data_IF_818480477162
#
_entry.id   IF_818480477162
#
_cell.length_a   1.000
_cell.length_b   1.000
_cell.length_c   1.000
_cell.angle_alpha   90.00
_cell.angle_beta   90.00
_cell.angle_gamma   90.00
#
_symmetry.space_group_name_H-M   'P 1'
#
loop_
_entity.id
_entity.type
_entity.pdbx_description
1 polymer ?
#
# COMPACT_ATOMS: atom_id res chain seq x y z
N UNK A 1 -8.11 -13.60 7.39
CA UNK A 1 -8.78 -14.22 6.42
C UNK A 1 -8.96 -15.39 6.01
N UNK A 2 -7.58 -16.07 6.06
CA UNK A 2 -7.47 -17.56 5.89
C UNK A 2 -8.19 -18.74 7.49
N UNK A 3 -8.37 -17.81 8.60
CA UNK A 3 -9.41 -18.21 9.34
C UNK A 3 -11.24 -18.30 9.20
N UNK A 4 -11.12 -17.55 8.12
CA UNK A 4 -12.23 -17.08 7.84
C UNK A 4 -12.84 -18.32 6.42
N UNK A 5 -12.05 -18.82 6.32
CA UNK A 5 -12.40 -19.52 4.85
C UNK A 5 -11.83 -18.96 3.49
N UNK A 6 -10.72 -17.88 3.90
CA UNK A 6 -10.90 -17.19 2.49
C UNK A 6 -9.78 -17.79 1.65
N UNK A 7 -9.84 -18.22 0.41
CA UNK A 7 -8.15 -18.65 -0.12
C UNK A 7 -7.43 -17.19 -0.44
N UNK A 8 -6.11 -16.98 0.04
CA UNK A 8 -5.10 -16.68 -0.04
C UNK A 8 -3.93 -16.41 -1.38
N UNK A 9 -3.89 -15.46 -2.28
CA UNK A 9 -2.79 -15.71 -2.70
C UNK A 9 -2.22 -14.16 -2.85
N UNK A 10 -0.31 -14.26 -2.11
CA UNK A 10 0.18 -13.23 -1.91
C UNK A 10 1.27 -13.23 -3.49
N UNK A 11 1.73 -11.56 -3.53
CA UNK A 11 2.34 -11.01 -4.68
C UNK A 11 3.33 -9.87 -4.43
N UNK A 12 4.76 -10.43 -3.72
CA UNK A 12 5.73 -9.26 -2.96
C UNK A 12 6.99 -9.70 -3.42
N UNK A 13 7.56 -8.62 -3.37
CA UNK A 13 9.20 -9.15 -2.79
C UNK A 13 9.40 -9.75 -1.91
N UNK A 14 10.50 -10.48 -1.83
CA UNK A 14 11.01 -10.83 -0.18
C UNK A 14 11.35 -10.28 0.97
N UNK A 15 10.67 -10.06 2.27
CA UNK A 15 10.70 -9.50 3.20
C UNK A 15 11.85 -8.29 3.37
N UNK A 16 11.74 -7.08 3.53
CA UNK A 16 13.04 -6.54 3.26
C UNK A 16 13.85 -6.37 4.93
N UNK A 17 13.60 -7.10 5.92
CA UNK A 17 14.31 -6.81 7.18
C UNK A 17 14.45 -8.23 7.64
N UNK A 18 15.79 -8.48 8.28
CA UNK A 18 15.77 -9.25 9.43
C UNK A 18 15.42 -9.23 10.86
N UNK A 19 14.59 -9.53 12.04
CA UNK A 19 13.30 -10.48 11.65
C UNK A 19 12.05 -9.79 11.06
N UNK A 20 11.63 -10.47 10.24
CA UNK A 20 10.47 -10.07 9.47
C UNK A 20 9.12 -10.57 10.16
N UNK A 21 7.95 -9.84 10.25
CA UNK A 21 6.85 -11.01 10.38
C UNK A 21 6.09 -11.57 9.77
N UNK A 22 6.46 -12.01 8.28
CA UNK A 22 6.06 -12.78 7.73
C UNK A 22 6.60 -14.24 8.18
N UNK A 23 8.16 -14.53 7.93
CA UNK A 23 8.68 -15.87 8.55
C UNK A 23 8.04 -15.79 10.35
N UNK A 24 8.09 -15.04 11.47
CA UNK A 24 7.48 -15.00 12.58
C UNK A 24 6.31 -15.51 12.51
N UNK A 25 5.19 -15.36 11.64
CA UNK A 25 4.13 -16.42 12.03
C UNK A 25 3.70 -16.55 11.21
N UNK A 26 4.89 -17.56 10.50
CA UNK A 26 4.95 -18.48 9.57
C UNK A 26 3.71 -18.13 7.96
N UNK A 27 3.92 -17.21 7.47
CA UNK A 27 2.57 -16.55 7.33
C UNK A 27 2.84 -17.46 5.84
N UNK A 28 3.80 -17.98 4.97
CA UNK A 28 3.74 -18.80 4.13
C UNK A 28 3.20 -20.08 3.54
N UNK A 29 3.17 -20.81 4.91
CA UNK A 29 2.27 -21.89 5.40
C UNK A 29 0.71 -21.68 5.35
N UNK A 30 0.36 -20.13 5.09
CA UNK A 30 -0.94 -19.96 5.21
C UNK A 30 -1.64 -19.55 3.85
N UNK A 31 -0.84 -19.34 3.06
CA UNK A 31 -1.60 -18.65 2.01
C UNK A 31 -0.73 -19.35 0.38
N UNK A 32 -0.94 -18.70 -0.51
CA UNK A 32 -0.30 -19.06 -1.28
C UNK A 32 0.53 -18.11 -1.80
N UNK A 33 2.16 -18.12 -1.85
CA UNK A 33 2.97 -16.86 -1.63
C UNK A 33 3.82 -17.33 -3.04
N UNK A 34 3.41 -16.25 -3.73
CA UNK A 34 4.53 -15.54 -4.63
C UNK A 34 5.48 -15.12 -4.99
N UNK A 35 6.50 -15.18 -4.93
CA UNK A 35 7.72 -14.13 -4.83
C UNK A 35 8.10 -13.07 -6.26
N UNK A 36 7.82 -11.95 -6.23
CA UNK A 36 7.42 -11.14 -7.73
C UNK A 36 7.88 -9.42 -7.53
N UNK A 37 8.17 -9.13 -8.89
CA UNK A 37 8.20 -7.56 -8.68
C UNK A 37 7.02 -7.15 -9.10
N UNK A 38 6.16 -6.04 -8.58
CA UNK A 38 5.13 -5.49 -9.03
C UNK A 38 4.90 -4.66 -10.74
N UNK A 39 6.71 -4.37 -10.78
CA UNK A 39 6.77 -3.74 -12.36
C UNK A 39 6.78 -4.77 -12.96
N UNK A 40 6.98 -6.25 -13.20
CA UNK A 40 7.28 -7.24 -14.10
C UNK A 40 5.73 -7.60 -14.19
N UNK A 41 5.05 -6.87 -15.66
CA UNK A 41 3.48 -7.05 -15.75
C UNK A 41 3.30 -8.99 -16.52
N UNK A 42 4.84 -9.49 -16.88
CA UNK A 42 4.33 -10.35 -17.53
C UNK A 42 4.20 -11.59 -16.39
N UNK A 43 4.63 -11.54 -15.54
CA UNK A 43 4.56 -12.22 -14.14
C UNK A 43 3.56 -12.02 -13.31
N UNK A 44 2.98 -10.84 -13.23
CA UNK A 44 1.68 -10.72 -12.74
C UNK A 44 0.75 -11.10 -13.14
N UNK A 45 0.94 -10.85 -14.46
CA UNK A 45 -0.56 -12.19 -15.30
C UNK A 45 -0.55 -13.05 -15.17
N UNK A 46 0.92 -14.16 -15.17
CA UNK A 46 0.52 -15.35 -14.90
C UNK A 46 -0.03 -15.96 -13.53
N UNK A 47 0.52 -14.89 -12.65
CA UNK A 47 -0.33 -14.82 -11.03
C UNK A 47 -1.74 -14.59 -11.42
N UNK A 48 -2.49 -13.61 -11.68
CA UNK A 48 -3.72 -13.34 -12.01
C UNK A 48 -4.42 -14.35 -12.74
N UNK A 49 -3.72 -15.07 -13.88
CA UNK A 49 -3.98 -16.27 -14.47
C UNK A 49 -4.44 -17.22 -13.56
N UNK A 50 -3.35 -17.53 -12.79
CA UNK A 50 -3.72 -18.63 -12.02
C UNK A 50 -4.23 -18.58 -10.82
N UNK A 51 -4.42 -17.43 -10.26
CA UNK A 51 -5.16 -17.30 -9.01
C UNK A 51 -6.22 -16.73 -9.31
N UNK A 52 -6.75 -16.45 -11.11
CA UNK A 52 -8.50 -15.97 -10.35
C UNK A 52 -8.96 -15.16 -9.56
N UNK A 53 -8.31 -14.12 -9.10
CA UNK A 53 -8.84 -13.24 -7.59
C UNK A 53 -10.27 -12.36 -8.08
N UNK A 54 -10.86 -12.83 -7.24
CA UNK A 54 -12.43 -11.95 -6.95
C UNK A 54 -12.29 -10.63 -6.44
N UNK A 55 -11.28 -10.62 -5.33
CA UNK A 55 -11.03 -9.35 -4.59
C UNK A 55 -9.62 -9.08 -4.70
N UNK A 56 -8.79 -8.31 -5.40
CA UNK A 56 -7.84 -7.39 -5.30
C UNK A 56 -7.23 -6.38 -4.42
N UNK A 57 -6.70 -6.68 -3.20
CA UNK A 57 -6.06 -5.16 -2.68
C UNK A 57 -4.52 -5.02 -2.41
N UNK A 58 -4.05 -3.63 -3.56
CA UNK A 58 -2.99 -3.67 -3.73
C UNK A 58 -2.44 -2.62 -2.69
N UNK A 59 -1.67 -3.01 -2.09
CA UNK A 59 -0.53 -2.55 -0.95
C UNK A 59 0.52 -2.90 -1.31
N UNK A 60 1.34 -2.98 -2.88
CA UNK A 60 2.82 -3.05 -2.71
C UNK A 60 2.95 -1.70 -3.06
N UNK A 61 4.47 -1.13 -2.77
CA UNK A 61 4.83 0.24 -2.71
C UNK A 61 6.39 0.27 -2.61
N UNK A 62 7.03 1.11 -3.06
CA UNK A 62 7.89 1.64 -1.85
C UNK A 62 7.68 2.72 -0.94
N UNK A 63 7.39 2.83 0.07
CA UNK A 63 6.84 3.08 1.11
C UNK A 63 7.79 4.12 1.89
N UNK A 64 9.12 4.36 1.70
CA UNK A 64 9.71 4.89 2.82
C UNK A 64 10.33 6.44 1.94
N UNK A 65 9.81 7.33 2.83
CA UNK A 65 9.87 9.08 1.95
C UNK A 65 11.32 8.94 1.59
N UNK A 66 12.17 8.64 3.10
CA UNK A 66 13.78 9.05 2.47
C UNK A 66 14.31 8.51 1.32
N UNK A 67 13.82 7.59 1.20
CA UNK A 67 14.28 6.12 0.10
C UNK A 67 13.92 6.71 -1.39
N UNK A 68 12.55 7.71 -1.22
CA UNK A 68 11.93 8.01 -2.45
C UNK A 68 13.24 9.38 -2.95
N UNK A 69 13.56 10.02 -2.32
CA UNK A 69 14.96 11.41 -2.22
C UNK A 69 16.15 10.69 -3.35
N UNK A 70 16.12 9.30 -2.45
CA UNK A 70 17.65 8.35 -3.35
C UNK A 70 17.05 8.25 -4.46
N UNK A 71 16.20 7.58 -4.58
CA UNK A 71 15.90 6.65 -6.03
C UNK A 71 14.58 7.10 -6.25
N UNK A 72 14.62 7.89 -6.71
CA UNK A 72 12.72 8.53 -7.25
C UNK A 72 12.79 7.61 -8.56
N UNK A 73 13.62 7.19 -9.41
CA UNK A 73 12.82 6.35 -10.73
C UNK A 73 12.04 4.64 -9.90
N UNK A 74 13.00 4.66 -9.38
CA UNK A 74 12.42 2.76 -8.45
C UNK A 74 10.75 3.44 -7.75
N UNK A 75 11.11 4.65 -7.14
CA UNK A 75 9.60 4.48 -6.75
C UNK A 75 8.55 5.14 -7.68
N UNK A 76 8.58 5.90 -8.32
CA UNK A 76 7.61 6.11 -9.56
C UNK A 76 7.76 4.85 -10.46
N UNK A 77 8.24 3.96 -10.72
CA UNK A 77 7.88 3.05 -11.56
C UNK A 77 7.36 1.72 -10.68
N UNK A 78 7.57 1.86 -8.85
CA UNK A 78 7.10 0.64 -8.17
C UNK A 78 5.37 1.33 -7.97
N UNK A 79 5.18 2.68 -7.22
CA UNK A 79 4.11 3.41 -6.80
C UNK A 79 3.45 3.57 -8.18
N UNK A 80 3.49 3.98 -9.17
CA UNK A 80 2.39 4.52 -10.27
C UNK A 80 2.65 3.42 -11.16
N UNK A 81 4.01 3.02 -12.42
CA UNK A 81 3.52 1.62 -13.17
C UNK A 81 3.16 0.17 -12.53
N UNK A 82 3.75 0.17 -11.45
CA UNK A 82 2.84 -1.40 -10.68
C UNK A 82 1.85 -0.98 -10.26
N UNK A 83 0.69 0.29 -9.86
CA UNK A 83 -0.56 0.66 -9.91
C UNK A 83 -0.89 0.39 -11.38
N UNK A 84 -0.41 0.88 -12.29
CA UNK A 84 -1.02 0.65 -13.95
C UNK A 84 -0.39 -1.10 -14.60
N UNK A 85 -0.19 -1.44 -13.77
CA UNK A 85 0.55 -3.19 -14.26
C UNK A 85 -1.27 -3.73 -13.47
N UNK A 86 -1.20 -3.53 -12.01
CA UNK A 86 -2.22 -3.97 -11.53
C UNK A 86 -3.31 -4.16 -12.45
N UNK A 87 -3.93 -2.98 -12.20
CA UNK A 87 -5.44 -2.33 -12.95
C UNK A 87 -5.20 -2.88 -14.69
N UNK A 88 -3.64 -3.23 -15.20
CA UNK A 88 -3.92 -3.83 -16.66
C UNK A 88 -4.56 -5.12 -16.34
N UNK A 89 -4.00 -5.83 -15.78
CA UNK A 89 -4.24 -7.58 -15.12
C UNK A 89 -5.98 -7.25 -14.56
N UNK A 90 -6.03 -6.71 -14.33
CA UNK A 90 -8.12 -6.37 -13.80
C UNK A 90 -8.63 -6.44 -14.82
N UNK A 91 -8.18 -5.64 -15.90
CA UNK A 91 -8.87 -5.34 -17.16
C UNK A 91 -8.79 -5.95 -18.12
N UNK A 92 -7.90 -7.00 -18.05
CA UNK A 92 -7.54 -8.46 -18.98
C UNK A 92 -8.34 -9.55 -18.34
N UNK A 93 -8.62 -9.33 -16.57
CA UNK A 93 -9.61 -10.64 -16.34
C UNK A 93 -10.74 -10.30 -16.09
N UNK A 94 -11.88 -11.28 -16.21
CA UNK A 94 -13.18 -11.27 -15.79
C UNK A 94 -13.76 -11.64 -14.48
N UNK A 95 -12.76 -12.30 -13.82
CA UNK A 95 -13.20 -12.59 -12.12
C UNK A 95 -12.96 -11.72 -11.66
N UNK A 96 -12.49 -10.31 -11.63
CA UNK A 96 -12.26 -9.44 -10.43
C UNK A 96 -13.54 -8.51 -10.56
N UNK A 97 -13.97 -8.34 -9.20
CA UNK A 97 -15.28 -8.03 -8.68
C UNK A 97 -14.88 -6.69 -7.87
N UNK A 98 -13.92 -6.67 -7.43
CA UNK A 98 -13.84 -5.68 -6.34
C UNK A 98 -12.22 -5.12 -6.53
N UNK A 99 -11.37 -4.00 -6.76
CA UNK A 99 -10.64 -3.37 -6.60
C UNK A 99 -9.82 -2.48 -5.28
N UNK A 100 -9.35 -2.30 -4.47
CA UNK A 100 -9.01 -1.40 -3.45
C UNK A 100 -7.53 -1.19 -3.35
N UNK A 101 -7.20 0.24 -4.27
CA UNK A 101 -5.79 1.12 -4.19
C UNK A 101 -5.29 1.47 -2.72
N UNK A 102 -4.61 0.47 -2.22
CA UNK A 102 -4.22 1.42 -0.67
C UNK A 102 -2.86 2.48 -1.04
N UNK A 103 -3.64 3.64 -0.59
CA UNK A 103 -2.65 5.39 -0.86
C UNK A 103 -2.48 5.58 0.50
N UNK A 104 -2.57 7.19 0.62
CA UNK A 104 -1.75 7.33 1.97
C UNK A 104 -2.57 8.88 2.23
N UNK A 105 -2.33 9.31 3.20
CA UNK A 105 -2.90 11.02 4.12
C UNK A 105 -1.91 11.57 3.32
N UNK A 106 -0.92 11.45 2.72
CA UNK A 106 -0.10 12.17 1.97
C UNK A 106 -0.25 12.60 0.51
N UNK A 107 -0.90 12.12 -0.22
CA UNK A 107 -1.87 12.32 -1.36
C UNK A 107 -1.96 13.74 -1.70
N UNK A 108 -2.23 14.42 -0.81
CA UNK A 108 -3.43 16.04 -0.57
C UNK A 108 -2.28 17.17 -0.69
N UNK A 109 -2.13 17.73 -1.62
CA UNK A 109 -1.69 18.87 -1.50
C UNK A 109 -1.55 19.80 -0.23
N UNK A 110 -0.84 19.67 0.46
CA UNK A 110 -0.62 20.55 1.97
C UNK A 110 -0.76 21.95 2.12
N UNK A 111 -1.73 22.62 2.22
CA UNK A 111 -2.39 23.90 2.37
C UNK A 111 -1.53 24.19 4.00
N UNK A 112 -1.01 23.57 5.11
CA UNK A 112 -0.65 23.82 6.22
C UNK A 112 -2.18 24.75 7.14
N UNK A 113 -2.95 24.08 7.09
CA UNK A 113 -4.24 24.86 7.53
C UNK A 113 -4.43 23.86 8.49
N UNK A 114 -5.56 24.49 9.60
CA UNK A 114 -5.82 23.92 10.76
C UNK A 114 -6.76 22.99 10.62
N UNK A 115 -7.49 22.68 9.01
CA UNK A 115 -8.86 21.61 9.23
C UNK A 115 -7.90 20.19 8.53
N UNK A 116 -9.07 19.48 8.81
CA UNK A 116 -8.54 18.13 7.76
C UNK A 116 -9.20 17.89 6.91
N UNK A 117 -8.28 17.35 5.71
CA UNK A 117 -8.65 17.33 4.02
C UNK A 117 -9.65 16.36 4.01
N UNK A 118 -10.88 16.88 3.22
CA UNK A 118 -11.87 15.68 2.63
C UNK A 118 -10.94 15.00 1.36
N UNK A 119 -11.81 13.67 0.94
CA UNK A 119 -11.46 13.25 -0.38
C UNK A 119 -11.53 13.70 -1.45
N UNK A 120 -12.18 14.75 -1.88
CA UNK A 120 -12.22 15.89 -3.14
C UNK A 120 -11.08 16.71 -3.30
N UNK A 121 -11.12 16.91 -2.10
CA UNK A 121 -9.25 17.89 -1.78
C UNK A 121 -8.05 17.84 -3.21
N UNK A 122 -7.63 18.43 -3.47
CA UNK A 122 -6.48 18.57 -4.73
C UNK A 122 -4.92 17.36 -4.28
N UNK A 123 -4.91 16.44 -4.93
CA UNK A 123 -3.91 15.77 -4.80
C UNK A 123 -2.35 16.11 -5.43
N UNK A 124 -1.96 16.59 -4.34
CA UNK A 124 -0.65 17.31 -4.90
C UNK A 124 0.42 17.00 -3.48
N UNK A 125 1.25 15.51 -3.60
CA UNK A 125 1.98 15.25 -2.55
C UNK A 125 3.38 15.93 -2.71
N UNK A 126 4.02 15.75 -2.02
CA UNK A 126 5.16 17.51 -2.34
C UNK A 126 6.56 16.24 -2.34
N UNK A 127 6.88 15.34 -2.06
CA UNK A 127 7.82 14.43 -1.45
C UNK A 127 7.72 13.54 -2.61
N UNK A 128 8.92 12.90 -3.57
CA UNK A 128 8.51 11.73 -4.39
C UNK A 128 7.53 10.90 -3.95
N UNK A 129 8.00 10.33 -3.21
CA UNK A 129 7.02 9.13 -2.76
C UNK A 129 5.48 9.78 -2.48
N UNK A 130 4.99 10.86 -1.63
CA UNK A 130 3.69 11.50 -1.52
C UNK A 130 2.99 11.64 -3.10
N UNK A 131 3.90 12.24 -3.94
CA UNK A 131 3.58 12.50 -5.48
C UNK A 131 3.07 10.99 -6.02
N UNK A 132 4.54 10.18 -5.66
CA UNK A 132 3.73 9.17 -7.02
C UNK A 132 3.09 8.37 -5.89
N UNK A 133 2.37 8.49 -4.62
CA UNK A 133 1.21 8.00 -4.46
C UNK A 133 0.01 8.79 -4.91
N UNK A 134 -0.18 9.88 -5.29
CA UNK A 134 -1.17 11.19 -5.77
C UNK A 134 -1.63 10.58 -6.95
N UNK A 135 -0.15 10.26 -7.75
CA UNK A 135 -0.48 9.58 -9.38
C UNK A 135 -1.36 8.31 -9.59
N UNK A 136 -0.49 7.73 -8.31
CA UNK A 136 -1.34 6.19 -8.12
C UNK A 136 -2.92 6.41 -8.12
N UNK A 137 -3.69 7.46 -7.26
CA UNK A 137 -5.00 7.98 -7.14
C UNK A 137 -5.17 8.00 -9.09
N UNK A 138 -5.08 9.37 -9.33
CA UNK A 138 -4.78 9.65 -10.55
C UNK A 138 -5.01 8.66 -12.23
N UNK A 139 -4.73 7.57 -11.54
CA UNK A 139 -4.43 6.18 -12.70
C UNK A 139 -5.54 5.54 -12.42
N UNK A 140 -5.48 5.59 -11.26
CA UNK A 140 -6.64 4.81 -10.90
C UNK A 140 -8.43 4.84 -10.97
N UNK A 141 -8.25 6.66 -10.88
CA UNK A 141 -9.55 7.26 -11.70
C UNK A 141 -9.30 6.94 -13.08
N UNK A 142 -8.72 7.52 -13.84
CA UNK A 142 -8.42 7.04 -15.16
C UNK A 142 -9.15 5.56 -15.23
N UNK A 143 -8.20 4.98 -14.57
CA UNK A 143 -8.81 3.39 -15.07
C UNK A 143 -10.78 3.24 -14.78
N UNK A 144 -11.07 3.45 -13.84
CA UNK A 144 -12.51 3.15 -13.35
C UNK A 144 -13.09 3.87 -14.45
N UNK A 145 -13.01 5.22 -14.99
CA UNK A 145 -13.79 6.19 -15.66
C UNK A 145 -13.08 5.64 -17.25
N UNK A 146 -12.35 5.18 -17.53
CA UNK A 146 -11.68 4.59 -19.11
C UNK A 146 -12.21 3.29 -19.49
N UNK A 147 -12.52 1.94 -18.31
CA UNK A 147 -12.31 0.93 -18.14
C UNK A 147 -13.43 0.04 -17.67
N UNK A 148 -14.21 0.88 -16.33
CA UNK A 148 -14.99 0.33 -15.55
C UNK A 148 -16.27 0.75 -15.50
N UNK A 149 -16.42 1.86 -16.02
CA UNK A 149 -17.90 2.55 -16.47
C UNK A 149 -19.18 1.54 -16.20
N UNK A 150 -18.98 0.88 -16.31
CA UNK A 150 -20.23 -0.21 -17.03
C UNK A 150 -20.10 -0.75 -15.19
N UNK A 151 -19.44 -0.53 -14.06
CA UNK A 151 -19.87 -1.26 -12.70
C UNK A 151 -19.21 -2.68 -12.66
N UNK A 152 -18.39 -3.34 -13.92
CA UNK A 152 -18.41 -4.60 -14.10
C UNK A 152 -17.30 -5.25 -12.94
N UNK A 153 -16.43 -3.94 -11.88
CA UNK A 153 -15.20 -3.75 -10.90
C UNK A 153 -15.68 -2.50 -10.07
N UNK A 154 -15.81 -2.98 -9.27
CA UNK A 154 -16.10 -1.97 -7.44
C UNK A 154 -14.35 -0.99 -7.68
N UNK A 155 -14.23 -0.38 -8.11
CA UNK A 155 -12.83 0.47 -8.18
C UNK A 155 -12.67 1.28 -7.15
N UNK A 156 -11.60 1.67 -6.38
CA UNK A 156 -12.08 2.40 -4.91
C UNK A 156 -9.93 2.41 -4.73
N UNK A 157 -10.25 3.83 -3.61
CA UNK A 157 -9.05 4.20 -3.31
C UNK A 157 -8.77 4.25 -1.65
N UNK A 158 -7.86 3.50 -0.66
CA UNK A 158 -8.54 3.94 0.47
C UNK A 158 -6.83 4.64 1.21
N UNK A 159 -7.16 5.97 2.03
CA UNK A 159 -6.00 6.91 2.54
C UNK A 159 -5.72 6.63 3.91
N UNK A 160 -5.20 5.76 4.13
CA UNK A 160 -4.84 5.66 5.61
C UNK A 160 -3.67 6.53 5.82
N UNK A 161 -3.63 7.56 7.36
CA UNK A 161 -2.31 8.10 8.05
C UNK A 161 -1.73 7.57 8.20
N UNK A 162 -0.64 7.22 9.62
CA UNK A 162 0.31 6.58 10.33
C UNK A 162 -0.09 5.40 10.84
N UNK A 163 0.28 4.61 10.31
CA UNK A 163 -0.35 2.86 10.61
C UNK A 163 0.99 2.31 11.47
N UNK A 164 -0.01 2.04 12.95
CA UNK A 164 1.03 1.13 13.72
C UNK A 164 0.55 0.29 14.59
N UNK A 165 1.30 -1.51 14.78
CA UNK A 165 1.33 -2.43 14.92
C UNK A 165 2.56 -3.53 15.15
N UNK A 166 2.43 -4.13 15.93
CA UNK A 166 3.63 -5.14 16.09
C UNK A 166 4.32 -6.10 14.62
N UNK A 167 5.68 -6.22 14.98
CA UNK A 167 6.04 -7.07 13.90
C UNK A 167 6.57 -5.49 12.74
N UNK A 168 6.56 -4.11 12.91
CA UNK A 168 7.01 -3.57 11.89
C UNK A 168 8.58 -3.07 12.58
N UNK A 169 9.43 -3.68 11.11
CA UNK A 169 11.00 -3.57 11.40
C UNK A 169 11.85 -2.65 10.71
N UNK A 170 10.95 -1.96 9.80
CA UNK A 170 11.65 -0.90 8.64
C UNK A 170 12.33 0.20 9.34
N UNK A 171 13.09 0.46 9.07
CA UNK A 171 14.32 1.68 9.04
C UNK A 171 13.65 2.66 8.95
N UNK A 172 13.81 4.08 9.25
CA UNK A 172 13.39 5.64 9.19
C UNK A 172 11.80 5.53 10.05
N UNK A 173 11.58 5.06 10.47
CA UNK A 173 10.22 4.61 11.24
C UNK A 173 10.53 4.92 12.29
N UNK A 174 9.26 6.26 13.03
CA UNK A 174 10.16 7.15 14.12
C UNK A 174 9.53 5.84 15.15
N UNK A 175 8.31 4.75 15.17
CA UNK A 175 8.02 4.06 16.11
C UNK A 175 8.87 2.36 16.25
N UNK A 176 9.42 1.97 15.25
CA UNK A 176 11.06 1.03 15.18
C UNK A 176 11.56 1.42 15.45
N UNK A 177 12.03 2.70 14.95
CA UNK A 177 13.45 3.70 15.92
C UNK A 177 13.43 3.86 17.35
N UNK A 178 12.07 4.19 17.51
CA UNK A 178 12.10 3.74 18.58
C UNK A 178 12.51 2.86 20.20
N UNK A 179 11.65 1.81 19.67
CA UNK A 179 11.54 0.65 20.01
C UNK A 179 13.38 -0.49 19.75
N UNK A 180 13.96 -0.03 19.12
CA UNK A 180 15.74 -0.31 18.75
C UNK A 180 16.47 0.25 20.06
N UNK A 181 15.98 1.61 19.75
CA UNK A 181 16.91 2.64 20.46
C UNK A 181 16.91 2.42 22.17
N UNK A 182 15.25 2.35 22.37
CA UNK A 182 15.68 1.23 23.79
C UNK A 182 15.86 -0.09 24.30
N UNK A 183 15.89 -0.94 23.11
CA UNK A 183 16.66 -1.78 23.00
C UNK A 183 18.10 -2.32 23.43
N UNK A 184 18.32 -0.89 23.14
CA UNK A 184 19.86 -0.54 22.63
C UNK A 184 20.26 -0.16 24.27
N UNK A 185 19.22 0.79 24.59
CA UNK A 185 19.35 1.94 25.98
C UNK A 185 19.94 2.74 25.10
N UNK A 186 19.85 3.46 24.30
CA UNK A 186 20.25 4.55 23.65
C UNK A 186 19.16 5.55 23.49
N UNK A 187 19.84 6.60 23.31
CA UNK A 187 19.25 8.15 22.92
C UNK A 187 17.86 7.91 21.62
N UNK A 188 16.81 8.11 22.13
CA UNK A 188 15.66 8.59 21.05
C UNK A 188 15.88 9.47 19.93
N UNK A 189 16.12 10.05 18.47
CA UNK A 189 16.56 10.49 18.22
C UNK A 189 15.69 11.47 17.67
N UNK A 190 14.38 12.33 17.70
CA UNK A 190 13.33 13.01 17.27
C UNK A 190 13.84 14.19 16.41
N UNK A 191 13.51 13.68 15.04
CA UNK A 191 14.12 14.85 13.97
C UNK A 191 13.30 16.26 13.57
N UNK A 192 11.66 15.51 14.09
CA UNK A 192 10.75 17.27 13.47
C UNK A 192 10.03 16.76 15.14
N UNK A 193 10.53 16.94 16.44
CA UNK A 193 9.63 17.01 17.29
C UNK A 193 8.34 17.66 17.40
N UNK A 194 7.87 18.72 16.69
CA UNK A 194 6.75 19.58 16.43
C UNK A 194 5.65 19.16 15.40
N UNK A 195 5.87 17.73 14.85
CA UNK A 195 5.35 17.68 13.60
C UNK A 195 3.71 16.49 14.09
N UNK A 196 2.83 16.95 13.83
CA UNK A 196 1.63 16.33 14.62
C UNK A 196 1.76 15.05 13.04
N UNK A 197 1.04 13.93 13.56
CA UNK A 197 0.44 12.87 13.16
C UNK A 197 -0.57 12.01 13.30
N UNK A 198 -1.39 11.62 12.93
CA UNK A 198 -2.59 10.51 13.29
C UNK A 198 -1.92 9.22 13.03
N UNK A 199 -2.62 8.53 14.60
CA UNK A 199 -1.42 7.54 14.27
C UNK A 199 -3.27 7.12 14.60
N UNK A 200 -3.00 5.46 14.06
CA UNK A 200 -4.32 3.94 14.50
C UNK A 200 -3.44 2.96 14.41
N UNK A 201 -4.24 2.13 14.93
CA UNK A 201 -3.69 0.52 15.12
C UNK A 201 -3.96 -0.11 13.63
N UNK A 202 -2.95 -0.72 12.98
CA UNK A 202 -3.07 -1.62 12.17
C UNK A 202 -4.34 -2.40 11.83
N UNK A 203 -5.34 -2.89 12.73
CA UNK A 203 -6.63 -3.50 12.19
C UNK A 203 -7.38 -2.57 12.25
N UNK A 204 -7.19 -1.46 12.13
CA UNK A 204 -8.28 -0.42 12.06
C UNK A 204 -8.68 -0.32 10.01
N UNK A 205 -7.50 0.45 9.66
CA UNK A 205 -7.23 0.40 8.51
C UNK A 205 -7.84 -1.08 7.82
N UNK A 206 -7.10 -1.93 8.31
CA UNK A 206 -7.22 -3.60 7.31
C UNK A 206 -8.33 -3.85 7.40
N UNK A 207 -9.75 -3.41 8.70
CA UNK A 207 -10.81 -3.42 7.96
C UNK A 207 -11.55 -2.49 7.18
N UNK A 208 -11.44 -1.46 7.48
CA UNK A 208 -11.48 -0.49 6.64
C UNK A 208 -11.36 -0.94 5.35
N UNK A 209 -10.39 -1.59 4.56
CA UNK A 209 -9.96 -2.07 3.03
C UNK A 209 -11.05 -2.93 3.24
N UNK A 210 -11.38 -4.13 3.88
CA UNK A 210 -12.12 -5.09 4.14
C UNK A 210 -13.26 -4.83 3.69
N UNK A 211 -13.68 -3.48 4.46
CA UNK A 211 -15.48 -3.59 4.65
C UNK A 211 -15.55 -2.74 2.91
N UNK A 212 -14.77 -1.63 2.44
CA UNK A 212 -14.39 -0.95 1.27
C UNK A 212 -14.59 -2.02 0.14
N UNK A 213 -13.78 -3.40 0.38
CA UNK A 213 -13.98 -4.35 -0.70
C UNK A 213 -14.73 -5.13 -1.05
N UNK A 214 -15.91 -5.23 -0.06
CA UNK A 214 -16.79 -5.87 -0.01
C UNK A 214 -18.15 -5.49 -0.44
N UNK A 215 -17.99 -3.89 -0.59
CA UNK A 215 -19.38 -3.10 -1.59
C UNK A 215 -18.74 -2.51 -2.70
#
# INVERSE_FOLDING_TARGET
LVNAGAILTGYSLNPPTEPNLFSMCDVESRMHSVIGDIRDLDRLKAVFEEAQPEIVIHMAAQPIVRDSYKDPVYTYETNVMGTVNVLECIRLNTCVKSFVNVTTDKVYKNNEWEWGYRENEPLDGYDPYSNSKSCSELVTHSYKSSFFEDGRVAISTSRAGNVIGGGDFANDRIIPDCVRAAGQGKDMIVRNPHSTRPYQHVLEPVMAYLMIAQK
#
